data_IF_103724608972
#
_entry.id   IF_103724608972
#
_cell.length_a   1.000
_cell.length_b   1.000
_cell.length_c   1.000
_cell.angle_alpha   90.00
_cell.angle_beta   90.00
_cell.angle_gamma   90.00
#
_symmetry.space_group_name_H-M   'P 1'
#
loop_
_entity.id
_entity.type
_entity.pdbx_description
1 polymer ?
#
# COMPACT_ATOMS: atom_id res chain seq x y z
N UNK A 1 12.69 -17.38 -16.01
CA UNK A 1 12.07 -16.07 -15.11
C UNK A 1 12.68 -15.35 -14.54
N UNK A 2 13.27 -14.50 -15.15
CA UNK A 2 14.18 -13.77 -13.89
C UNK A 2 13.35 -13.23 -12.69
N UNK A 3 14.00 -13.56 -11.46
CA UNK A 3 13.21 -13.88 -9.98
C UNK A 3 13.59 -11.57 -9.70
N UNK A 4 12.81 -11.07 -9.17
CA UNK A 4 13.37 -9.53 -8.59
C UNK A 4 13.37 -8.79 -10.22
N UNK A 5 13.03 -9.35 -11.16
CA UNK A 5 12.95 -8.70 -12.44
C UNK A 5 12.27 -6.74 -11.89
N UNK A 6 11.07 -6.85 -11.54
CA UNK A 6 10.00 -5.60 -11.57
C UNK A 6 11.03 -4.75 -10.53
N UNK A 7 11.37 -5.19 -9.35
CA UNK A 7 11.93 -4.38 -8.43
C UNK A 7 13.43 -3.66 -9.22
N UNK A 8 13.96 -4.00 -9.86
CA UNK A 8 14.52 -3.16 -10.54
C UNK A 8 14.42 -2.50 -11.58
N UNK A 9 13.32 -2.17 -11.61
CA UNK A 9 12.52 -0.46 -11.95
C UNK A 9 12.06 0.31 -11.29
N UNK A 10 12.53 0.53 -9.96
CA UNK A 10 12.51 1.34 -9.07
C UNK A 10 13.98 1.71 -8.24
N UNK A 11 14.20 2.80 -8.31
CA UNK A 11 15.24 3.49 -7.96
C UNK A 11 15.61 3.32 -6.26
N UNK A 12 13.96 3.65 -5.62
CA UNK A 12 13.93 2.86 -4.14
C UNK A 12 13.67 1.81 -4.17
N UNK A 13 13.18 1.51 -3.12
CA UNK A 13 12.55 0.35 -2.44
C UNK A 13 12.10 0.39 -0.65
N UNK A 14 11.40 2.01 -0.59
CA UNK A 14 11.25 2.55 1.03
C UNK A 14 9.85 1.39 1.74
N UNK A 15 10.57 0.87 2.66
CA UNK A 15 9.63 -0.02 3.58
C UNK A 15 9.43 0.70 4.73
N UNK A 16 7.81 1.00 5.21
CA UNK A 16 7.34 1.44 6.26
C UNK A 16 7.08 0.35 7.47
N UNK A 17 8.03 0.53 8.48
CA UNK A 17 8.18 -0.40 9.67
C UNK A 17 8.16 -0.03 10.53
N UNK A 18 7.76 -0.19 11.63
CA UNK A 18 7.86 0.38 13.33
C UNK A 18 8.86 -0.94 13.90
N UNK A 19 10.27 -0.35 13.91
CA UNK A 19 11.10 -0.89 14.97
C UNK A 19 10.84 -2.07 16.13
N UNK A 20 9.32 -1.91 16.63
CA UNK A 20 9.31 -3.18 17.62
C UNK A 20 8.49 -3.86 17.06
N UNK A 21 8.21 -4.03 15.63
CA UNK A 21 7.38 -5.40 15.16
C UNK A 21 8.47 -6.23 14.28
N UNK A 22 9.14 -6.45 14.93
CA UNK A 22 10.31 -7.44 14.41
C UNK A 22 10.01 -8.45 14.04
N UNK A 23 8.38 -9.10 14.68
CA UNK A 23 8.15 -10.48 13.95
C UNK A 23 6.94 -10.18 12.37
N UNK A 24 7.19 -9.11 11.97
CA UNK A 24 6.29 -8.59 10.95
C UNK A 24 7.70 -8.14 9.94
N UNK A 25 8.92 -7.57 10.20
CA UNK A 25 9.59 -7.53 9.45
C UNK A 25 10.45 -8.64 9.09
N UNK A 26 10.51 -9.79 9.85
CA UNK A 26 11.13 -11.08 9.44
C UNK A 26 10.07 -11.58 8.53
N UNK A 27 8.55 -11.56 8.91
CA UNK A 27 7.31 -12.03 7.91
C UNK A 27 7.96 -11.22 6.21
N UNK A 28 7.97 -10.53 6.65
CA UNK A 28 8.38 -9.17 5.47
C UNK A 28 9.62 -9.75 4.64
N UNK A 29 10.30 -9.76 5.37
CA UNK A 29 11.92 -10.37 4.55
C UNK A 29 11.63 -12.28 3.62
N UNK A 30 10.87 -13.06 4.61
CA UNK A 30 10.45 -13.63 3.63
C UNK A 30 9.44 -13.97 2.80
N UNK A 31 8.79 -12.69 2.64
CA UNK A 31 7.34 -12.48 1.28
C UNK A 31 8.76 -11.84 0.27
N UNK A 32 9.76 -11.02 0.44
CA UNK A 32 10.77 -10.67 -0.50
C UNK A 32 12.23 -11.69 -0.72
N UNK A 33 12.08 -12.23 -0.13
CA UNK A 33 12.60 -14.10 -0.79
C UNK A 33 11.54 -14.37 -1.44
N UNK A 34 10.84 -14.65 -1.37
CA UNK A 34 10.02 -15.40 -1.88
C UNK A 34 9.63 -14.63 -3.22
N UNK A 35 9.31 -13.51 -3.54
CA UNK A 35 9.57 -12.68 -5.22
C UNK A 35 10.82 -12.30 -5.10
N UNK A 36 12.09 -12.67 -4.71
CA UNK A 36 13.56 -12.72 -5.73
C UNK A 36 13.97 -11.38 -5.04
N UNK A 37 13.80 -10.74 -4.04
CA UNK A 37 14.08 -9.19 -3.69
C UNK A 37 14.65 -9.40 -2.19
N UNK A 38 16.56 -9.46 -1.90
CA UNK A 38 16.39 -9.32 -0.83
C UNK A 38 16.64 -7.91 0.06
N UNK A 39 16.55 -8.27 0.81
CA UNK A 39 16.28 -7.09 2.16
C UNK A 39 17.19 -6.27 2.18
N UNK A 40 18.55 -6.61 1.88
CA UNK A 40 19.45 -6.11 1.88
C UNK A 40 20.02 -5.53 0.53
N UNK A 41 19.57 -5.80 -0.51
CA UNK A 41 19.34 -4.99 -1.83
C UNK A 41 19.46 -3.45 -1.33
N UNK A 42 21.08 -2.57 -1.75
CA UNK A 42 21.21 -1.69 -1.55
C UNK A 42 19.81 -1.00 -2.26
N UNK A 43 19.18 -0.82 -2.57
CA UNK A 43 17.42 -0.04 -2.78
C UNK A 43 16.68 -0.31 -2.17
N UNK A 44 17.11 -1.15 -1.13
CA UNK A 44 15.73 -1.27 -0.14
C UNK A 44 16.43 0.21 1.30
N UNK A 45 15.28 0.82 1.83
CA UNK A 45 15.53 1.22 2.81
C UNK A 45 14.60 1.12 3.73
N UNK A 46 15.02 1.33 5.05
CA UNK A 46 13.78 1.13 6.31
C UNK A 46 13.73 2.76 6.65
N UNK A 47 12.81 3.78 6.26
CA UNK A 47 13.29 4.76 6.90
C UNK A 47 12.28 4.48 8.34
N UNK A 48 12.94 5.83 9.23
CA UNK A 48 12.49 6.06 10.36
C UNK A 48 10.84 6.48 10.67
N UNK A 49 10.28 5.81 11.36
CA UNK A 49 9.00 5.84 11.38
C UNK A 49 8.07 6.98 12.36
N UNK A 50 7.76 8.06 11.68
CA UNK A 50 7.36 9.31 12.85
C UNK A 50 6.45 8.44 13.69
N UNK A 51 6.47 9.59 14.80
CA UNK A 51 6.19 8.69 16.24
C UNK A 51 5.44 10.12 16.71
N UNK A 52 4.02 10.62 16.08
CA UNK A 52 3.25 12.02 16.37
C UNK A 52 3.12 11.95 18.07
N UNK A 53 3.18 12.25 18.78
CA UNK A 53 2.23 12.36 20.48
C UNK A 53 0.82 12.57 20.52
N UNK A 54 0.34 13.41 19.20
CA UNK A 54 -1.05 13.51 19.22
C UNK A 54 -1.72 12.75 18.31
N UNK A 55 -2.59 12.60 17.76
CA UNK A 55 -3.60 12.33 16.88
C UNK A 55 -3.79 13.42 15.54
N UNK A 56 -3.54 14.79 16.11
CA UNK A 56 -4.05 15.68 15.33
C UNK A 56 -5.10 16.25 14.51
N UNK A 57 -5.66 15.58 15.02
CA UNK A 57 -7.39 15.45 14.06
C UNK A 57 -7.42 13.89 13.05
N UNK A 58 -6.12 13.53 13.10
CA UNK A 58 -6.11 12.39 11.99
C UNK A 58 -7.36 11.07 13.35
N UNK A 59 -7.93 10.03 12.66
CA UNK A 59 -8.45 9.06 13.27
C UNK A 59 -7.52 8.27 15.05
N UNK A 60 -6.60 8.52 14.57
CA UNK A 60 -5.72 7.63 15.60
C UNK A 60 -4.26 8.33 15.55
N UNK A 61 -2.94 8.09 16.66
CA UNK A 61 -1.56 8.49 16.44
C UNK A 61 -1.09 7.85 15.22
N UNK A 62 -1.45 6.50 15.24
CA UNK A 62 -1.06 5.68 13.87
C UNK A 62 -1.47 5.50 13.03
N UNK A 63 -2.18 5.95 12.31
CA UNK A 63 -3.00 6.33 11.24
C UNK A 63 -1.93 7.58 10.83
N UNK A 64 -1.98 8.64 11.85
CA UNK A 64 -1.10 9.89 11.48
C UNK A 64 0.23 9.65 11.27
N UNK A 65 1.07 8.84 11.89
CA UNK A 65 2.47 8.49 11.99
C UNK A 65 2.50 7.29 10.82
N UNK A 66 1.49 6.51 10.06
CA UNK A 66 1.33 6.29 8.65
C UNK A 66 1.22 6.81 7.73
N UNK A 67 0.61 8.48 8.15
CA UNK A 67 0.51 9.21 6.90
C UNK A 67 1.49 9.50 6.55
N UNK A 68 2.57 10.41 7.69
CA UNK A 68 3.43 11.03 7.61
C UNK A 68 4.58 9.94 7.09
N UNK A 69 4.60 8.54 7.32
CA UNK A 69 5.97 7.92 6.55
C UNK A 69 5.59 7.67 5.08
N UNK A 70 4.57 8.31 4.37
CA UNK A 70 4.48 8.17 3.19
C UNK A 70 4.56 9.13 2.46
N UNK A 71 4.18 10.45 3.32
CA UNK A 71 4.89 11.46 2.97
C UNK A 71 5.98 11.76 2.33
N UNK A 72 6.38 11.58 3.94
CA UNK A 72 8.07 11.77 4.15
C UNK A 72 9.20 10.81 2.80
N UNK A 73 8.45 9.77 2.37
CA UNK A 73 9.26 8.74 1.99
C UNK A 73 8.78 9.32 0.19
N UNK A 74 7.76 9.48 0.23
CA UNK A 74 7.72 10.33 -1.36
C UNK A 74 8.39 11.79 -1.75
N UNK A 75 8.49 12.84 -0.57
CA UNK A 75 8.98 14.15 -0.61
C UNK A 75 10.53 13.61 -0.80
N UNK A 76 11.28 12.91 0.05
CA UNK A 76 12.71 12.81 0.40
C UNK A 76 13.13 11.47 -1.44
N UNK A 77 12.57 11.23 -2.03
CA UNK A 77 12.36 10.04 -3.21
C UNK A 77 12.92 11.71 -3.97
N UNK A 78 11.37 12.40 -3.83
CA UNK A 78 11.50 13.86 -5.17
C UNK A 78 12.69 14.64 -5.19
N UNK A 79 13.36 14.97 -3.59
CA UNK A 79 14.57 15.67 -3.01
C UNK A 79 15.70 14.97 -3.57
N UNK A 80 16.08 13.52 -3.37
CA UNK A 80 17.03 12.88 -3.85
C UNK A 80 17.13 12.50 -5.12
N UNK A 81 16.35 13.08 -6.13
CA UNK A 81 16.16 13.27 -7.84
C UNK A 81 16.07 11.96 -8.11
N UNK A 82 15.24 10.86 -7.57
CA UNK A 82 15.00 9.41 -8.33
C UNK A 82 13.89 9.91 -8.91
N UNK A 83 14.03 9.01 -9.59
CA UNK A 83 12.63 8.42 -11.05
C UNK A 83 11.75 7.71 -10.26
N UNK A 84 11.98 7.46 -9.79
CA UNK A 84 10.51 6.08 -9.52
C UNK A 84 10.94 5.60 -7.81
N UNK A 85 9.86 5.54 -6.93
CA UNK A 85 10.32 4.92 -5.18
C UNK A 85 9.00 4.26 -4.96
N UNK A 86 9.25 2.67 -5.43
CA UNK A 86 8.32 1.88 -4.54
C UNK A 86 8.16 1.50 -3.35
N UNK A 87 6.88 1.36 -2.54
CA UNK A 87 6.34 1.71 -0.77
C UNK A 87 5.89 0.71 -0.55
N UNK A 88 6.45 0.39 0.31
CA UNK A 88 5.48 -1.27 1.11
C UNK A 88 5.44 -0.83 2.22
N UNK A 89 4.32 -1.43 2.87
CA UNK A 89 3.81 -1.47 4.51
C UNK A 89 4.64 -2.82 4.83
N UNK A 90 4.87 -3.41 6.21
CA UNK A 90 5.65 -4.30 6.80
C UNK A 90 4.85 -5.61 7.01
N UNK A 91 3.60 -5.49 6.16
CA UNK A 91 2.58 -6.54 6.37
C UNK A 91 2.09 -7.15 4.88
N UNK A 92 2.65 -6.49 4.18
CA UNK A 92 2.19 -7.13 2.52
C UNK A 92 2.89 -8.15 1.98
N UNK A 93 2.12 -8.78 1.58
CA UNK A 93 1.73 -10.64 1.21
C UNK A 93 2.14 -10.56 -0.08
N UNK A 94 2.76 -11.57 -1.52
CA UNK A 94 2.53 -11.53 -2.78
C UNK A 94 1.89 -12.80 -2.76
N UNK A 95 1.04 -12.76 -3.96
CA UNK A 95 0.56 -13.89 -4.72
C UNK A 95 2.10 -14.66 -5.78
N UNK A 96 1.12 -16.24 -5.92
CA UNK A 96 2.41 -16.65 -7.19
C UNK A 96 2.16 -15.90 -8.23
N UNK A 97 1.17 -15.39 -8.84
CA UNK A 97 1.46 -14.77 -9.79
C UNK A 97 2.02 -13.28 -10.26
N UNK A 98 2.17 -12.45 -9.37
CA UNK A 98 3.40 -11.40 -8.85
C UNK A 98 4.88 -12.20 -9.19
N UNK A 99 4.97 -13.34 -8.76
CA UNK A 99 6.32 -13.95 -8.87
C UNK A 99 6.35 -14.39 -10.27
N UNK A 100 5.28 -14.95 -11.07
CA UNK A 100 5.52 -15.61 -12.03
C UNK A 100 5.40 -14.49 -13.13
N UNK A 101 5.04 -13.21 -13.24
CA UNK A 101 5.09 -12.15 -13.89
C UNK A 101 5.84 -11.10 -14.11
N UNK A 102 6.96 -11.26 -13.29
CA UNK A 102 7.66 -10.08 -13.11
C UNK A 102 8.79 -9.68 -13.96
N UNK A 103 8.61 -10.64 -15.15
CA UNK A 103 9.13 -10.13 -16.12
C UNK A 103 8.48 -9.37 -17.54
N UNK A 104 7.07 -9.54 -17.42
CA UNK A 104 6.02 -8.45 -18.14
C UNK A 104 5.59 -7.13 -17.30
N UNK A 105 5.40 -7.32 -16.20
CA UNK A 105 5.58 -6.31 -15.30
C UNK A 105 6.61 -5.42 -15.33
N UNK A 106 8.06 -5.57 -15.78
CA UNK A 106 9.22 -5.16 -15.64
C UNK A 106 8.79 -4.23 -17.49
N UNK A 107 8.81 -5.00 -17.96
CA UNK A 107 8.70 -4.53 -19.72
C UNK A 107 7.71 -3.59 -19.53
N UNK A 108 6.53 -4.35 -18.70
CA UNK A 108 5.54 -2.68 -18.96
C UNK A 108 5.71 -1.67 -18.69
N UNK A 109 6.53 -1.59 -17.46
CA UNK A 109 6.87 -0.29 -16.11
C UNK A 109 8.32 0.17 -17.00
N UNK A 110 9.02 -0.26 -18.04
CA UNK A 110 10.14 0.32 -18.93
C UNK A 110 9.68 1.92 -19.74
N UNK A 111 8.12 1.97 -19.83
CA UNK A 111 8.05 2.95 -20.43
C UNK A 111 7.64 4.13 -19.42
N UNK A 112 8.20 5.30 -19.32
CA UNK A 112 7.40 6.17 -18.48
C UNK A 112 6.23 6.57 -18.18
N UNK A 113 5.32 5.75 -18.82
CA UNK A 113 3.83 6.47 -19.28
C UNK A 113 2.72 6.07 -17.96
N UNK A 114 3.42 6.22 -16.73
CA UNK A 114 2.63 6.19 -15.63
C UNK A 114 3.19 7.00 -14.51
N UNK A 115 2.29 6.95 -14.07
CA UNK A 115 2.46 8.34 -12.79
C UNK A 115 2.37 7.58 -11.53
N UNK A 116 1.19 6.69 -10.89
CA UNK A 116 1.07 5.69 -9.91
C UNK A 116 0.77 4.22 -10.10
N UNK A 117 1.54 3.67 -9.78
CA UNK A 117 1.05 2.02 -9.77
C UNK A 117 0.95 1.16 -8.32
N UNK A 118 -0.32 1.02 -8.72
CA UNK A 118 -0.90 0.23 -7.31
C UNK A 118 -0.72 -1.39 -7.51
N UNK A 119 0.36 -2.51 -6.82
CA UNK A 119 0.34 -3.89 -6.84
C UNK A 119 -0.41 -4.85 -5.69
N UNK A 120 -0.92 -3.69 -5.12
CA UNK A 120 -2.04 -3.67 -3.80
C UNK A 120 -3.01 -3.10 -3.67
N UNK A 121 -4.67 -3.86 -3.91
CA UNK A 121 -5.86 -2.57 -4.03
C UNK A 121 -6.82 -2.96 -3.78
N UNK A 122 -7.37 -2.75 -3.44
CA UNK A 122 -9.01 -3.34 -2.58
C UNK A 122 -10.26 -4.07 -3.86
N UNK A 123 -9.99 -3.72 -5.40
CA UNK A 123 -10.86 -3.86 -6.29
C UNK A 123 -10.67 -5.23 -6.77
N UNK A 124 -11.65 -6.01 -6.34
CA UNK A 124 -12.11 -7.30 -6.40
C UNK A 124 -12.31 -7.78 -7.54
N UNK A 125 -12.94 -6.96 -8.35
CA UNK A 125 -13.89 -7.39 -10.02
C UNK A 125 -13.67 -6.56 -10.63
N UNK A 126 -14.28 -6.25 -12.08
CA UNK A 126 -14.55 -5.72 -13.09
C UNK A 126 -13.07 -5.13 -13.74
N UNK A 127 -12.06 -5.42 -12.97
CA UNK A 127 -10.79 -5.17 -13.44
C UNK A 127 -10.70 -6.24 -15.15
N UNK A 128 -10.41 -5.45 -16.22
CA UNK A 128 -9.54 -6.24 -17.58
C UNK A 128 -8.41 -6.85 -17.18
N UNK A 129 -8.55 -8.55 -17.71
CA UNK A 129 -7.51 -9.08 -18.51
C UNK A 129 -6.45 -8.29 -19.07
N UNK A 130 -5.27 -8.19 -18.49
CA UNK A 130 -3.90 -7.12 -19.37
C UNK A 130 -2.74 -8.59 -19.36
N UNK A 131 -2.55 -8.81 -20.63
CA UNK A 131 -1.22 -9.73 -20.80
C UNK A 131 -0.03 -8.92 -20.20
N UNK A 132 -0.20 -7.27 -20.08
CA UNK A 132 0.95 -7.05 -19.21
C UNK A 132 1.13 -7.25 -17.25
N UNK A 133 -0.40 -7.32 -17.14
CA UNK A 133 -0.60 -7.81 -15.68
C UNK A 133 -0.79 -5.92 -14.96
N UNK A 134 -1.22 -5.06 -15.96
CA UNK A 134 -1.50 -3.94 -15.15
C UNK A 134 -2.35 -3.08 -16.13
N UNK A 135 -3.47 -2.18 -15.57
CA UNK A 135 -4.50 -1.94 -16.08
C UNK A 135 -4.52 0.20 -15.88
N UNK A 136 -4.58 0.85 -16.83
CA UNK A 136 -5.24 1.94 -16.54
C UNK A 136 -6.40 1.83 -15.57
N UNK A 137 -6.93 2.84 -14.93
CA UNK A 137 -7.57 2.61 -13.38
C UNK A 137 -7.86 4.04 -13.32
N UNK A 138 -9.23 4.43 -13.55
CA UNK A 138 -9.97 5.83 -13.14
C UNK A 138 -11.15 5.58 -11.87
N UNK A 139 -11.45 4.50 -11.46
CA UNK A 139 -12.22 3.89 -10.30
C UNK A 139 -11.54 4.42 -8.90
N UNK A 140 -12.29 4.27 -8.13
CA UNK A 140 -12.11 4.35 -6.24
C UNK A 140 -11.36 3.16 -5.89
N UNK A 141 -10.38 3.06 -5.27
CA UNK A 141 -9.90 1.70 -4.69
C UNK A 141 -9.15 2.63 -3.17
N UNK A 142 -8.96 1.03 -2.67
CA UNK A 142 -8.64 1.43 -1.16
C UNK A 142 -7.18 0.25 -0.90
N UNK A 143 -6.08 0.84 0.38
CA UNK A 143 -5.24 0.20 0.23
C UNK A 143 -3.75 0.71 -0.63
N UNK A 144 -2.85 0.91 0.23
CA UNK A 144 -1.63 1.75 -0.39
C UNK A 144 -0.08 0.59 0.48
N UNK A 145 -0.92 -0.28 0.81
CA UNK A 145 0.35 -0.98 1.57
C UNK A 145 1.77 -1.76 0.66
N UNK A 146 1.00 -1.50 -0.79
CA UNK A 146 2.15 -1.89 -2.25
C UNK A 146 2.16 -1.18 -3.30
N UNK A 147 2.76 0.32 -3.13
CA UNK A 147 2.48 1.01 -4.38
C UNK A 147 3.98 1.86 -4.88
N UNK A 148 4.33 2.28 -5.87
CA UNK A 148 4.89 2.95 -6.87
C UNK A 148 4.66 4.45 -7.23
N UNK A 149 5.39 5.49 -7.08
CA UNK A 149 5.61 6.81 -7.36
C UNK A 149 6.76 7.11 -8.68
N UNK A 150 6.05 7.42 -9.63
CA UNK A 150 7.68 7.94 -10.55
C UNK A 150 7.50 9.38 -10.34
N UNK A 151 8.90 10.41 -10.77
CA UNK A 151 9.16 11.28 -10.21
C UNK A 151 8.27 11.99 -10.94
N UNK A 152 7.56 12.30 -11.94
CA UNK A 152 6.93 13.51 -12.50
C UNK A 152 5.81 14.01 -11.69
N UNK A 153 5.06 12.76 -10.79
CA UNK A 153 3.96 13.27 -10.49
C UNK A 153 4.11 13.47 -8.42
N UNK A 154 5.54 12.46 -8.35
CA UNK A 154 6.21 12.99 -6.92
C UNK A 154 5.66 14.41 -6.28
N UNK A 155 6.03 15.64 -6.79
CA UNK A 155 5.73 17.15 -6.38
C UNK A 155 4.22 17.11 -6.05
N UNK A 156 3.47 17.23 -6.78
CA UNK A 156 2.64 17.04 -6.89
C UNK A 156 1.57 16.27 -5.52
N UNK A 157 1.67 15.40 -5.83
CA UNK A 157 1.67 14.23 -4.74
C UNK A 157 1.67 14.72 -3.77
N UNK A 158 2.98 14.51 -3.22
CA UNK A 158 3.82 15.27 -2.01
C UNK A 158 3.31 16.59 -1.47
N UNK A 159 2.75 17.82 -2.17
CA UNK A 159 2.03 19.01 -1.59
C UNK A 159 0.28 18.52 -1.47
N UNK A 160 -0.29 18.04 -2.35
CA UNK A 160 -1.82 17.59 -1.92
C UNK A 160 -1.53 16.89 -0.72
N UNK A 161 -0.50 15.95 -0.31
CA UNK A 161 -0.59 15.24 1.15
C UNK A 161 -0.51 16.49 1.83
N UNK A 162 0.70 16.94 1.89
CA UNK A 162 0.84 18.15 3.04
C UNK A 162 -0.21 18.94 3.58
N UNK A 163 -1.02 19.39 1.97
CA UNK A 163 -2.22 20.64 2.50
C UNK A 163 -3.43 19.60 3.42
N UNK A 164 -3.09 18.32 2.64
CA UNK A 164 -4.35 17.54 3.54
C UNK A 164 -4.00 17.45 5.48
N UNK A 165 -2.76 17.63 5.49
CA UNK A 165 -2.32 17.67 7.27
C UNK A 165 -3.17 19.25 7.51
N UNK A 166 -3.10 20.06 6.70
CA UNK A 166 -3.53 21.21 7.29
C UNK A 166 -5.15 21.71 7.13
N UNK A 167 -5.65 20.55 6.14
CA UNK A 167 -7.22 21.05 6.38
C UNK A 167 -7.63 20.15 7.67
N UNK A 168 -8.95 20.65 7.13
CA UNK A 168 -9.99 19.88 8.74
C UNK A 168 -10.58 18.57 8.34
N UNK A 169 -10.92 17.96 9.02
CA UNK A 169 -11.77 16.61 8.55
C UNK A 169 -12.73 17.17 7.56
N UNK A 170 -13.13 16.24 6.64
CA UNK A 170 -13.97 16.19 5.75
C UNK A 170 -14.10 17.44 4.72
N UNK A 171 -12.93 18.22 4.84
CA UNK A 171 -12.69 18.99 3.84
C UNK A 171 -12.69 18.55 2.68
N UNK A 172 -13.32 19.09 1.61
CA UNK A 172 -13.90 18.60 0.17
C UNK A 172 -12.47 18.56 -0.93
N UNK A 173 -11.48 18.94 -0.64
CA UNK A 173 -9.93 18.81 -1.36
C UNK A 173 -9.47 18.06 -0.38
N UNK A 174 -10.18 17.03 0.77
CA UNK A 174 -9.25 15.71 1.32
C UNK A 174 -8.34 16.83 2.56
N UNK A 175 -9.18 16.24 3.94
CA UNK A 175 -8.65 16.44 4.99
C UNK A 175 -7.71 15.75 5.61
N UNK A 176 -7.89 15.56 7.11
CA UNK A 176 -7.36 14.34 7.60
C UNK A 176 -7.62 13.12 7.53
N UNK A 177 -7.30 11.95 6.85
CA UNK A 177 -8.29 11.22 6.37
C UNK A 177 -6.73 9.78 6.55
N UNK A 178 -7.61 8.72 6.16
CA UNK A 178 -6.47 7.53 6.02
C UNK A 178 -5.38 7.82 4.54
N UNK A 179 -4.37 7.29 4.60
CA UNK A 179 -3.62 7.68 3.01
C UNK A 179 -4.34 6.76 1.68
N UNK A 180 -4.52 5.43 1.95
CA UNK A 180 -5.57 4.95 1.00
C UNK A 180 -6.76 5.92 0.59
N UNK A 181 -7.65 6.49 1.16
CA UNK A 181 -8.43 7.62 1.07
C UNK A 181 -7.62 8.75 0.45
N UNK A 182 -6.49 8.96 0.69
CA UNK A 182 -5.83 10.45 0.32
C UNK A 182 -5.53 10.09 -1.53
N UNK A 183 -5.09 8.77 -1.43
CA UNK A 183 -5.14 8.61 -2.43
C UNK A 183 -5.78 8.32 -3.79
N UNK A 184 -6.68 8.01 -3.28
CA UNK A 184 -8.42 7.70 -4.39
C UNK A 184 -8.47 9.16 -4.19
N UNK A 185 -8.05 10.23 -3.58
CA UNK A 185 -8.91 11.74 -3.90
C UNK A 185 -8.38 12.25 -4.52
N UNK A 186 -6.73 12.24 -4.75
CA UNK A 186 -5.89 12.70 -5.33
C UNK A 186 -5.80 12.22 -6.53
N UNK A 187 -6.33 10.78 -7.13
CA UNK A 187 -6.50 10.38 -8.42
C UNK A 187 -7.83 11.64 -8.83
N UNK A 188 -8.54 11.45 -8.12
CA UNK A 188 -10.00 11.91 -8.60
C UNK A 188 -9.61 13.79 -8.88
N UNK A 189 -8.86 14.42 -7.87
CA UNK A 189 -8.31 15.73 -8.59
C UNK A 189 -7.54 16.04 -9.67
N UNK A 190 -6.88 14.89 -9.56
CA UNK A 190 -5.89 14.33 -11.08
C UNK A 190 -6.18 13.76 -12.00
N UNK A 191 -7.44 13.95 -13.04
CA UNK A 191 -7.76 12.98 -13.81
C UNK A 191 -6.57 12.55 -14.97
N UNK A 192 -6.31 13.39 -15.23
CA UNK A 192 -4.94 13.02 -16.31
C UNK A 192 -3.41 12.44 -15.77
N UNK A 193 -3.53 12.13 -14.63
CA UNK A 193 -2.06 11.31 -13.91
C UNK A 193 -2.96 9.67 -13.86
N UNK A 194 -1.27 9.27 -14.55
CA UNK A 194 -2.11 7.83 -15.09
C UNK A 194 -1.47 7.04 -14.30
N UNK A 195 -2.68 6.52 -13.70
CA UNK A 195 -2.80 5.49 -12.61
C UNK A 195 -2.98 3.95 -13.03
N UNK A 196 -2.36 3.28 -12.63
CA UNK A 196 -1.99 1.98 -12.34
C UNK A 196 -2.05 0.81 -11.55
N UNK A 197 -2.75 0.13 -12.42
CA UNK A 197 -3.78 -1.25 -11.28
C UNK A 197 -2.96 -2.52 -11.71
N UNK A 198 -2.67 -3.75 -10.72
CA UNK A 198 -2.07 -4.64 -11.51
C UNK A 198 -3.28 -5.68 -11.01
N UNK A 199 -3.67 -6.46 -12.37
CA UNK A 199 -4.68 -7.35 -12.66
C UNK A 199 -4.16 -8.80 -13.27
N UNK A 200 -4.73 -9.83 -12.04
CA UNK A 200 -4.72 -9.67 -10.98
C UNK A 200 -4.52 -8.82 -10.03
N UNK A 201 -5.14 -8.39 -8.72
CA UNK A 201 -4.78 -8.22 -7.64
C UNK A 201 -3.09 -8.91 -7.03
N UNK A 202 -1.85 -8.16 -7.13
CA UNK A 202 -0.92 -9.03 -6.72
C UNK A 202 -0.38 -9.00 -5.06
N UNK A 203 -0.29 -7.59 -4.35
CA UNK A 203 -0.34 -7.78 -2.99
C UNK A 203 -1.64 -7.42 -2.33
N UNK A 204 -1.37 -8.11 -1.01
CA UNK A 204 -2.73 -7.70 -0.14
C UNK A 204 -2.18 -7.52 1.11
N UNK A 205 -2.74 -7.15 2.40
CA UNK A 205 -2.44 -7.11 3.43
C UNK A 205 -2.58 -8.40 4.19
N UNK A 206 -1.11 -8.53 5.27
CA UNK A 206 -1.56 -9.72 6.25
C UNK A 206 -2.80 -9.41 7.12
N UNK A 207 -3.35 -10.55 7.61
CA UNK A 207 -4.10 -10.54 8.46
C UNK A 207 -3.40 -10.76 9.89
N UNK A 208 -2.76 -9.68 10.37
CA UNK A 208 -2.44 -9.46 11.22
C UNK A 208 -2.93 -8.65 12.52
N UNK A 209 -2.47 -8.28 13.49
CA UNK A 209 -3.36 -7.56 14.61
C UNK A 209 -2.57 -5.88 14.11
N UNK A 210 -3.32 -5.53 13.45
CA UNK A 210 -3.43 -3.69 13.50
C UNK A 210 -2.12 -2.77 14.58
N UNK A 211 -1.21 -2.47 14.20
CA UNK A 211 -0.49 -1.02 15.28
C UNK A 211 -1.61 0.11 14.92
N UNK A 212 -1.98 0.22 14.11
CA UNK A 212 -3.12 1.70 13.66
C UNK A 212 -4.61 1.41 14.55
N UNK A 213 -5.21 0.37 14.88
CA UNK A 213 -6.04 0.17 15.67
C UNK A 213 -5.98 -0.81 17.07
N UNK A 214 -6.87 -0.49 17.81
CA UNK A 214 -6.37 -1.43 19.06
C UNK A 214 -7.42 -2.61 19.15
N UNK A 215 -6.36 -3.56 19.67
CA UNK A 215 -6.47 -5.05 19.57
C UNK A 215 -8.08 -5.48 19.65
N UNK A 216 -8.64 -6.47 18.94
CA UNK A 216 -10.09 -6.81 19.16
C UNK A 216 -9.84 -7.73 20.73
N UNK A 217 -10.85 -7.70 21.50
CA UNK A 217 -11.11 -8.52 23.22
C UNK A 217 -10.16 -9.99 23.13
N UNK A 218 -10.66 -10.99 21.46
CA UNK A 218 -10.23 -11.91 21.60
C UNK A 218 -8.91 -12.04 20.96
N UNK A 219 -8.42 -10.98 20.76
CA UNK A 219 -6.45 -10.91 20.13
C UNK A 219 -5.86 -11.09 21.50
N UNK A 220 -6.25 -10.65 22.75
CA UNK A 220 -5.82 -10.68 23.74
C UNK A 220 -5.68 -12.12 24.76
N UNK A 221 -6.55 -13.46 24.73
CA UNK A 221 -6.25 -14.11 24.94
C UNK A 221 -5.28 -15.42 23.95
N UNK A 222 -4.14 -15.55 24.65
CA UNK A 222 -3.17 -16.30 24.85
C UNK A 222 -3.60 -17.19 23.60
N UNK A 223 -4.51 -18.24 23.75
CA UNK A 223 -4.74 -19.56 23.27
C UNK A 223 -5.91 -19.23 22.19
N UNK A 224 -6.56 -18.42 21.69
CA UNK A 224 -7.05 -17.97 21.14
C UNK A 224 -6.63 -17.23 20.30
N UNK A 225 -5.09 -16.59 20.30
CA UNK A 225 -4.75 -15.90 19.40
C UNK A 225 -3.69 -16.82 18.29
N UNK A 226 -3.39 -17.85 19.20
CA UNK A 226 -2.51 -19.08 17.90
C UNK A 226 -3.55 -19.29 17.17
N UNK A 227 -4.82 -19.53 17.54
CA UNK A 227 -5.77 -20.12 16.49
C UNK A 227 -6.35 -19.07 15.40
N UNK A 228 -6.29 -18.26 16.18
CA UNK A 228 -5.96 -17.20 15.22
C UNK A 228 -5.58 -16.91 14.16
N UNK A 229 -3.93 -16.72 14.72
CA UNK A 229 -2.81 -16.31 13.49
C UNK A 229 -2.58 -17.97 12.91
N UNK A 230 -3.13 -19.17 12.77
CA UNK A 230 -3.23 -20.37 12.15
C UNK A 230 -4.38 -20.16 11.11
N UNK A 231 -5.41 -19.66 11.17
CA UNK A 231 -6.73 -19.38 10.32
C UNK A 231 -5.98 -18.34 9.64
N UNK A 232 -5.53 -17.16 10.02
CA UNK A 232 -5.20 -16.64 9.21
C UNK A 232 -4.18 -16.53 8.05
N UNK A 233 -2.97 -17.38 8.55
CA UNK A 233 -1.89 -17.68 7.70
C UNK A 233 -2.55 -18.94 6.90
N UNK A 234 -3.24 -19.77 6.86
CA UNK A 234 -4.52 -20.78 6.19
C UNK A 234 -4.73 -19.32 5.40
N UNK A 235 -5.29 -19.13 5.22
CA UNK A 235 -6.29 -17.94 4.97
C UNK A 235 -5.33 -16.80 3.38
N UNK A 236 -4.20 -16.76 3.79
CA UNK A 236 -3.16 -15.77 3.35
C UNK A 236 -2.59 -16.62 2.56
N UNK A 237 -2.44 -18.29 2.45
CA UNK A 237 -1.89 -19.30 1.56
C UNK A 237 -2.90 -19.47 0.68
N UNK A 238 -3.99 -19.55 1.01
CA UNK A 238 -5.22 -19.92 -0.13
C UNK A 238 -5.19 -18.93 -1.08
N UNK A 239 -5.12 -17.15 -0.96
CA UNK A 239 -5.19 -16.22 -1.63
C UNK A 239 -3.72 -16.49 -2.19
N UNK A 240 -2.99 -16.70 -1.73
CA UNK A 240 -1.24 -16.51 -2.47
C UNK A 240 -1.40 -17.51 -3.69
N UNK A 241 -2.64 -18.65 -3.59
CA UNK A 241 -2.42 -19.76 -4.85
C UNK A 241 -3.56 -19.33 -5.36
N UNK A 242 -4.37 -18.31 -5.43
CA UNK A 242 -5.86 -18.31 -6.08
C UNK A 242 -6.64 -18.67 -5.70
N UNK A 243 -7.17 -19.25 -4.92
CA UNK A 243 -7.87 -20.31 -4.39
C UNK A 243 -9.33 -19.43 -3.64
N UNK A 244 -8.25 -18.49 -2.82
CA UNK A 244 -9.60 -17.08 -1.81
C UNK A 244 -9.26 -15.73 -3.10
N UNK A 245 -10.05 -15.01 -3.30
CA UNK A 245 -10.77 -14.25 -3.53
C UNK A 245 -10.77 -12.97 -2.50
N UNK A 246 -9.81 -12.13 -2.10
CA UNK A 246 -10.01 -11.32 -0.61
C UNK A 246 -10.85 -10.60 -1.50
N UNK A 247 -12.07 -10.63 -0.83
CA UNK A 247 -13.36 -9.73 -0.92
C UNK A 247 -13.00 -8.55 -0.08
N UNK A 248 -13.59 -7.22 -0.09
CA UNK A 248 -13.40 -5.81 0.83
C UNK A 248 -14.11 -6.26 1.97
N UNK A 249 -14.08 -7.52 2.37
CA UNK A 249 -14.46 -8.03 4.37
C UNK A 249 -13.32 -7.43 5.04
N UNK A 250 -12.39 -6.95 4.76
CA UNK A 250 -11.51 -6.84 5.92
C UNK A 250 -11.40 -4.73 6.23
N UNK A 251 -12.29 -4.32 5.51
CA UNK A 251 -12.69 -3.02 6.03
C UNK A 251 -13.96 -3.17 6.77
N UNK A 252 -13.71 -2.29 7.99
CA UNK A 252 -14.78 -2.52 8.90
C UNK A 252 -15.87 -1.25 8.49
N UNK A 253 -16.82 -1.63 7.51
CA UNK A 253 -17.91 -0.95 7.21
C UNK A 253 -18.39 0.21 7.45
N UNK A 254 -18.21 -0.16 9.06
CA UNK A 254 -18.87 1.00 10.21
C UNK A 254 -17.47 2.37 9.89
N UNK A 255 -16.84 2.35 9.89
CA UNK A 255 -15.64 3.39 9.78
C UNK A 255 -15.34 4.03 8.62
N UNK A 256 -15.99 2.89 7.44
CA UNK A 256 -15.48 3.67 5.75
C UNK A 256 -16.96 4.56 5.48
N UNK A 257 -18.05 4.16 6.63
CA UNK A 257 -19.29 4.70 6.49
C UNK A 257 -19.73 6.18 6.71
N UNK A 258 -18.85 6.54 7.70
CA UNK A 258 -18.86 7.78 8.82
C UNK A 258 -17.74 8.51 7.63
N UNK A 259 -16.82 8.01 7.08
CA UNK A 259 -15.91 8.85 6.31
C UNK A 259 -15.83 8.80 4.70
N UNK A 260 -17.01 8.29 4.06
CA UNK A 260 -17.45 8.51 2.64
C UNK A 260 -18.73 8.93 2.70
N UNK A 261 -19.47 10.04 3.17
CA UNK A 261 -20.21 10.06 2.68
C UNK A 261 -19.74 11.26 1.96
N UNK A 262 -20.18 11.68 1.05
CA UNK A 262 -19.63 12.72 -0.48
C UNK A 262 -21.25 12.96 -0.41
N UNK A 263 -21.37 14.44 -0.80
CA UNK A 263 -22.54 15.03 -1.38
C UNK A 263 -22.16 14.38 -3.06
N UNK A 264 -22.98 14.30 -3.35
CA UNK A 264 -23.25 13.94 -4.68
C UNK A 264 -24.21 15.01 -5.40
N UNK A 265 -23.17 16.14 -5.69
CA UNK A 265 -24.05 16.82 -6.74
C UNK A 265 -22.97 16.67 -7.96
#
# INVERSE_FOLDING_TARGET
MVKGAVFRCFDRIAIIHLPEREDRLRELTTELEFVGLDIKDRRVEIPQAPRPSSPEGFPSRGVYGNFLSHLGIIRQAYEDGLRSVLVLEDDAIFSHEFSRRQSELASALSSDAWDVLFLGHSVSRGLPFSKSGLVRYSGDFLWAHCYAVNRRIMPHLAEYLEETIDRPVGHPLGGKMYIDAAHTLFRRLNPDAVCLLSSPCMSVQRGSPSSLNSRRWYEKMRLTSALVQSGRKGRDELWRRGLLRVGPKGVDTAATKSAVSWPVE
#
